data_IF_367630107562
#
_entry.id   IF_367630107562
#
_cell.length_a   1.000
_cell.length_b   1.000
_cell.length_c   1.000
_cell.angle_alpha   90.00
_cell.angle_beta   90.00
_cell.angle_gamma   90.00
#
_symmetry.space_group_name_H-M   'P 1'
#
loop_
_entity.id
_entity.type
_entity.pdbx_description
1 polymer ?
#
# COMPACT_ATOMS: atom_id res chain seq x y z
N UNK A 1 0.32 -16.58 23.48
CA UNK A 1 0.54 -16.81 22.16
C UNK A 1 -0.64 -16.90 21.32
N UNK A 2 -0.87 -16.36 20.75
CA UNK A 2 -2.23 -16.21 20.28
C UNK A 2 -2.41 -17.28 19.26
N UNK A 3 -4.05 -17.90 19.11
CA UNK A 3 -4.07 -19.15 18.40
C UNK A 3 -3.74 -18.57 16.67
N UNK A 4 -3.22 -19.81 16.34
CA UNK A 4 -3.48 -19.82 14.80
C UNK A 4 -4.43 -20.04 14.09
N UNK A 5 -4.55 -18.76 13.35
CA UNK A 5 -5.83 -18.66 12.65
C UNK A 5 -6.06 -19.78 11.26
N UNK A 6 -5.42 -20.15 10.99
CA UNK A 6 -5.00 -21.01 9.73
C UNK A 6 -3.67 -22.28 9.97
N UNK A 7 -3.88 -22.72 11.05
CA UNK A 7 -2.59 -23.76 11.92
C UNK A 7 -2.62 -25.09 10.71
N UNK A 8 -3.26 -25.65 10.26
CA UNK A 8 -2.88 -26.49 8.97
C UNK A 8 -2.91 -25.91 7.53
N UNK A 9 -2.76 -24.91 7.30
CA UNK A 9 -2.97 -24.48 5.99
C UNK A 9 -1.74 -24.03 5.85
N UNK A 10 -1.15 -23.90 4.22
CA UNK A 10 -0.18 -23.64 3.61
C UNK A 10 -0.08 -22.54 3.20
N UNK A 11 0.42 -21.44 3.02
CA UNK A 11 0.36 -19.91 1.86
C UNK A 11 1.52 -20.19 1.19
N UNK A 12 1.25 -19.51 -0.05
CA UNK A 12 2.06 -19.02 -0.80
C UNK A 12 1.77 -17.46 -1.25
N UNK A 13 3.21 -16.56 -0.65
CA UNK A 13 2.90 -15.12 -0.47
C UNK A 13 3.66 -14.80 -1.84
N UNK A 14 3.20 -14.44 -2.73
CA UNK A 14 3.28 -13.64 -3.72
C UNK A 14 3.75 -11.72 -4.01
N UNK A 15 5.06 -11.23 -3.82
CA UNK A 15 5.49 -10.31 -3.66
C UNK A 15 6.58 -9.31 -4.28
N UNK A 16 6.79 -8.44 -4.50
CA UNK A 16 7.83 -7.22 -5.25
C UNK A 16 8.56 -7.66 -5.49
N UNK A 17 9.27 -7.78 -4.61
CA UNK A 17 10.74 -7.42 -3.96
C UNK A 17 11.33 -7.70 -2.48
N UNK A 18 12.72 -8.21 -2.49
CA UNK A 18 13.50 -8.27 -1.42
C UNK A 18 14.36 -6.97 -1.01
N UNK A 19 14.12 -5.98 -1.23
CA UNK A 19 14.43 -4.93 -0.89
C UNK A 19 13.84 -4.06 0.14
N UNK A 20 14.54 -3.47 1.08
CA UNK A 20 14.36 -2.58 2.28
C UNK A 20 13.42 -3.64 3.28
N UNK A 21 13.61 -4.91 2.88
CA UNK A 21 12.91 -5.95 4.58
C UNK A 21 11.37 -5.26 3.88
N UNK A 22 11.38 -5.95 2.51
CA UNK A 22 9.65 -5.62 2.25
C UNK A 22 9.07 -7.17 2.77
N UNK A 23 9.76 -8.10 2.48
CA UNK A 23 9.69 -9.47 3.06
C UNK A 23 9.29 -9.76 4.67
N UNK A 24 9.80 -9.18 5.20
CA UNK A 24 9.48 -8.92 6.90
C UNK A 24 8.15 -8.36 7.30
N UNK A 25 7.59 -7.49 6.48
CA UNK A 25 6.33 -7.02 6.52
C UNK A 25 4.90 -8.26 6.70
N UNK A 26 5.52 -9.35 5.81
CA UNK A 26 4.60 -10.94 6.26
C UNK A 26 5.23 -11.33 8.03
N UNK A 27 6.21 -11.17 8.22
CA UNK A 27 6.71 -11.70 10.03
C UNK A 27 5.07 -11.87 10.77
N UNK A 28 4.44 -10.75 10.60
CA UNK A 28 3.15 -11.24 11.83
C UNK A 28 2.38 -12.35 10.84
N UNK A 29 2.04 -12.69 10.35
CA UNK A 29 1.37 -13.72 9.19
C UNK A 29 2.00 -15.29 9.74
N UNK A 30 3.18 -15.21 9.79
CA UNK A 30 4.04 -16.31 9.51
C UNK A 30 3.16 -17.41 10.67
N UNK A 31 2.96 -17.00 11.94
CA UNK A 31 2.94 -17.86 12.82
C UNK A 31 1.24 -18.22 13.02
N UNK A 32 0.38 -17.93 12.07
CA UNK A 32 -0.48 -18.11 11.32
C UNK A 32 -0.95 -19.54 10.50
N UNK A 33 0.19 -19.92 10.14
CA UNK A 33 0.07 -20.83 8.80
C UNK A 33 0.70 -22.06 9.36
N UNK A 34 0.42 -22.65 8.34
CA UNK A 34 1.62 -24.27 8.78
C UNK A 34 3.19 -24.33 7.91
N UNK A 35 2.75 -23.64 7.18
CA UNK A 35 3.87 -23.18 6.10
C UNK A 35 3.86 -22.31 5.36
N UNK A 36 4.78 -21.48 4.99
CA UNK A 36 4.81 -20.26 4.52
C UNK A 36 5.83 -20.51 3.37
N UNK A 37 5.78 -19.73 2.23
CA UNK A 37 6.36 -20.15 0.56
C UNK A 37 6.26 -18.53 0.06
N UNK A 38 7.49 -18.25 -0.29
CA UNK A 38 7.45 -16.83 -0.85
C UNK A 38 7.89 -16.88 -2.57
N UNK A 39 6.86 -16.06 -2.99
CA UNK A 39 7.84 -16.24 -4.55
C UNK A 39 7.56 -14.33 -5.22
N UNK A 40 9.03 -13.98 -5.42
CA UNK A 40 9.61 -13.07 -5.52
C UNK A 40 9.76 -12.97 -6.86
N UNK A 41 8.14 -11.87 -7.59
CA UNK A 41 8.32 -11.70 -9.34
C UNK A 41 8.86 -11.16 -9.72
N UNK A 42 9.51 -10.01 -9.21
CA UNK A 42 10.16 -9.57 -10.32
C UNK A 42 11.72 -9.77 -9.90
N UNK A 43 12.37 -10.85 -9.27
CA UNK A 43 13.73 -11.43 -9.24
C UNK A 43 13.36 -12.59 -10.52
N UNK A 44 11.89 -13.17 -10.87
CA UNK A 44 12.05 -14.37 -11.60
C UNK A 44 11.74 -13.85 -12.73
N UNK A 45 11.46 -12.40 -12.98
CA UNK A 45 11.50 -11.47 -13.98
C UNK A 45 12.99 -11.38 -14.51
N UNK A 46 13.40 -10.82 -13.30
CA UNK A 46 15.11 -11.20 -13.94
C UNK A 46 15.51 -11.38 -14.56
N UNK A 47 15.38 -13.15 -13.67
CA UNK A 47 15.88 -14.21 -13.79
C UNK A 47 15.24 -15.06 -15.89
N UNK A 48 14.20 -15.27 -15.62
CA UNK A 48 13.12 -15.89 -16.88
C UNK A 48 12.74 -14.95 -18.03
N UNK A 49 13.09 -13.50 -17.41
CA UNK A 49 11.80 -12.48 -18.30
C UNK A 49 10.37 -12.78 -17.73
N UNK A 50 9.70 -11.70 -18.50
CA UNK A 50 8.66 -11.39 -18.34
C UNK A 50 7.38 -12.70 -18.69
N UNK A 51 7.99 -13.56 -19.59
CA UNK A 51 7.07 -14.33 -20.31
C UNK A 51 7.26 -15.58 -19.21
N UNK A 52 8.60 -15.72 -17.77
CA UNK A 52 8.70 -16.59 -17.68
C UNK A 52 8.01 -16.62 -16.04
N UNK A 53 7.66 -15.34 -15.75
CA UNK A 53 7.04 -14.96 -14.39
C UNK A 53 6.19 -16.05 -14.17
N UNK A 54 4.82 -16.06 -14.57
CA UNK A 54 3.78 -16.89 -14.91
C UNK A 54 4.04 -18.48 -14.80
N UNK A 55 4.74 -19.47 -15.68
CA UNK A 55 4.75 -20.79 -15.84
C UNK A 55 5.71 -20.94 -14.17
N UNK A 56 6.76 -19.75 -14.13
CA UNK A 56 7.30 -20.78 -12.73
C UNK A 56 6.93 -20.64 -11.79
N UNK A 57 5.33 -19.62 -11.27
CA UNK A 57 4.93 -19.35 -10.21
C UNK A 57 3.87 -20.72 -10.44
N UNK A 58 3.17 -20.64 -11.22
CA UNK A 58 2.56 -22.27 -11.64
C UNK A 58 3.10 -23.70 -11.55
N UNK A 59 4.75 -23.71 -11.54
CA UNK A 59 5.47 -24.78 -11.26
C UNK A 59 5.57 -24.71 -9.81
N UNK A 60 6.01 -23.53 -8.83
CA UNK A 60 5.61 -23.24 -7.74
C UNK A 60 4.34 -24.01 -6.99
N UNK A 61 3.40 -23.22 -7.63
CA UNK A 61 2.43 -23.63 -7.11
C UNK A 61 1.64 -25.07 -7.07
N UNK A 62 2.01 -25.55 -8.08
CA UNK A 62 1.78 -26.88 -8.28
C UNK A 62 2.51 -27.79 -7.40
N UNK A 63 3.71 -27.76 -7.51
CA UNK A 63 4.84 -28.19 -6.33
C UNK A 63 4.55 -28.18 -5.00
N UNK A 64 4.22 -27.05 -4.30
CA UNK A 64 4.04 -26.82 -2.83
C UNK A 64 2.63 -26.59 -2.79
N UNK A 65 1.77 -26.91 -3.71
CA UNK A 65 -0.16 -27.51 -3.07
C UNK A 65 -0.35 -26.49 -2.12
N UNK A 66 -0.31 -25.02 -2.24
CA UNK A 66 -0.72 -24.07 -1.38
C UNK A 66 -2.09 -24.04 -1.32
N UNK A 67 -2.50 -24.17 0.29
CA UNK A 67 -4.31 -23.79 0.19
C UNK A 67 -4.55 -22.16 -0.13
N UNK A 68 -3.99 -21.04 -0.37
CA UNK A 68 -3.93 -20.27 -0.28
C UNK A 68 -2.72 -19.22 -1.03
N UNK A 69 -2.85 -18.58 -2.25
CA UNK A 69 -2.38 -17.74 -2.63
C UNK A 69 -2.54 -16.26 -2.45
N UNK A 70 -1.24 -15.95 -1.60
CA UNK A 70 -1.56 -14.24 -1.05
C UNK A 70 -0.36 -13.54 -1.81
N UNK A 71 -1.76 -12.47 -2.59
CA UNK A 71 -1.21 -11.33 -3.73
C UNK A 71 -0.86 -9.97 -3.26
N UNK A 72 0.40 -10.00 -2.88
CA UNK A 72 0.90 -8.63 -2.66
C UNK A 72 1.80 -7.78 -3.76
N UNK A 73 0.76 -7.52 -4.75
CA UNK A 73 1.62 -6.84 -6.07
C UNK A 73 1.69 -5.26 -6.17
N UNK A 74 2.94 -4.99 -6.67
CA UNK A 74 2.83 -3.39 -6.78
C UNK A 74 1.68 -3.20 -7.85
N UNK A 75 0.91 -2.17 -7.25
CA UNK A 75 -0.18 -1.78 -8.43
C UNK A 75 0.34 -0.88 -10.22
N UNK A 76 1.51 -1.03 -10.09
CA UNK A 76 2.04 -0.57 -11.49
C UNK A 76 2.63 -1.96 -12.29
N UNK A 77 2.51 -2.90 -11.61
CA UNK A 77 3.30 -4.18 -12.68
C UNK A 77 2.52 -4.69 -13.07
N UNK A 78 2.45 -5.67 -14.21
CA UNK A 78 1.47 -6.34 -14.74
C UNK A 78 2.08 -7.92 -15.57
N UNK A 79 3.56 -8.02 -14.46
CA UNK A 79 4.30 -9.77 -14.87
C UNK A 79 3.52 -10.43 -14.78
N UNK A 80 2.53 -10.39 -13.62
CA UNK A 80 1.50 -11.72 -13.43
C UNK A 80 0.44 -11.52 -13.53
N UNK A 81 -0.47 -11.81 -14.84
CA UNK A 81 -1.82 -11.24 -15.30
C UNK A 81 -3.25 -11.41 -14.42
N UNK A 82 -4.31 -11.23 -14.78
CA UNK A 82 -5.53 -11.51 -14.29
C UNK A 82 -6.14 -12.75 -14.20
N UNK A 83 -5.98 -13.14 -16.00
CA UNK A 83 -6.42 -14.07 -16.24
C UNK A 83 -5.69 -15.19 -16.45
N UNK A 84 -4.53 -15.30 -15.63
CA UNK A 84 -3.45 -16.24 -15.21
C UNK A 84 -3.65 -16.24 -13.65
N UNK A 85 -3.99 -15.27 -13.13
CA UNK A 85 -4.73 -15.32 -11.34
C UNK A 85 -6.43 -16.30 -11.70
N UNK A 86 -6.96 -15.46 -12.72
CA UNK A 86 -8.02 -16.33 -12.51
C UNK A 86 -7.76 -18.14 -13.07
N UNK A 87 -7.38 -18.51 -13.78
CA UNK A 87 -6.90 -20.09 -14.13
C UNK A 87 -6.19 -20.60 -12.58
N UNK A 88 -5.60 -19.72 -11.79
CA UNK A 88 -4.47 -20.34 -10.64
C UNK A 88 -6.12 -20.51 -9.39
N UNK A 89 -7.15 -19.42 -9.69
CA UNK A 89 -7.64 -19.57 -8.39
C UNK A 89 -8.84 -20.75 -9.02
N UNK A 90 -9.22 -21.28 -10.34
CA UNK A 90 -9.75 -22.50 -9.91
C UNK A 90 -8.79 -24.15 -8.91
N UNK A 91 -7.81 -23.79 -8.70
CA UNK A 91 -6.88 -24.78 -8.09
C UNK A 91 -6.90 -24.66 -6.65
N UNK A 92 -6.63 -23.16 -6.48
CA UNK A 92 -5.99 -22.87 -5.34
C UNK A 92 -6.81 -21.93 -4.27
N UNK A 93 -7.08 -21.21 -3.31
CA UNK A 93 -8.02 -19.98 -2.84
C UNK A 93 -6.66 -18.92 -3.82
N UNK A 94 -7.13 -17.60 -4.00
CA UNK A 94 -6.40 -16.60 -4.32
C UNK A 94 -6.76 -15.23 -3.32
N UNK A 95 -6.11 -15.34 -2.92
CA UNK A 95 -6.40 -13.54 -1.81
C UNK A 95 -5.55 -12.10 -2.19
N UNK A 96 -6.14 -11.30 -2.53
CA UNK A 96 -5.40 -10.14 -2.19
C UNK A 96 -4.89 -9.16 -1.32
N UNK A 97 -3.58 -8.82 -1.38
CA UNK A 97 -3.60 -7.76 -0.20
C UNK A 97 -3.14 -6.43 -0.94
N UNK A 98 -4.83 -5.55 -0.71
CA UNK A 98 -3.99 -3.91 -1.81
C UNK A 98 -3.95 -2.68 -0.54
N UNK A 99 -2.53 -3.06 -0.19
CA UNK A 99 -2.20 -1.72 0.25
C UNK A 99 -2.81 -0.07 0.41
N UNK A 100 -2.77 -0.13 -1.25
CA UNK A 100 -2.89 1.59 -1.53
C UNK A 100 -4.27 1.53 -2.62
N UNK A 101 -5.63 1.22 -1.97
CA UNK A 101 -6.22 0.83 -2.78
C UNK A 101 -7.22 2.81 -3.41
N UNK A 102 -6.72 3.67 -2.14
CA UNK A 102 -7.33 4.75 -1.89
C UNK A 102 -6.57 5.34 -3.70
N UNK A 103 -5.36 4.86 -3.97
CA UNK A 103 -4.67 5.47 -5.11
C UNK A 103 -4.65 4.83 -6.68
N UNK A 104 -4.70 3.31 -6.29
CA UNK A 104 -4.92 2.44 -7.66
C UNK A 104 -6.36 1.70 -7.70
N UNK A 105 -8.02 1.73 -6.92
CA UNK A 105 -8.37 1.25 -6.98
C UNK A 105 -9.04 1.23 -8.84
N UNK A 106 -9.13 2.64 -9.21
CA UNK A 106 -9.71 2.88 -10.12
C UNK A 106 -9.28 2.25 -11.74
N UNK A 107 -7.58 2.10 -11.52
CA UNK A 107 -7.32 1.79 -12.62
C UNK A 107 -6.60 0.78 -12.43
N UNK A 108 -6.26 -0.24 -11.20
CA UNK A 108 -5.66 -1.39 -11.00
C UNK A 108 -6.73 -2.22 -10.21
N UNK A 109 -6.57 -1.99 -8.64
CA UNK A 109 -7.01 -2.80 -8.14
C UNK A 109 -8.58 -3.73 -8.40
N UNK A 110 -9.06 -2.75 -8.35
CA UNK A 110 -10.58 -3.45 -9.15
C UNK A 110 -10.77 -4.44 -9.89
N UNK A 111 -9.90 -4.14 -10.75
CA UNK A 111 -9.69 -5.41 -11.98
C UNK A 111 -8.82 -6.94 -11.78
N UNK A 112 -7.85 -6.44 -11.21
CA UNK A 112 -6.82 -7.86 -10.22
C UNK A 112 -8.22 -8.23 -9.34
N UNK A 113 -8.53 -7.37 -8.67
CA UNK A 113 -10.09 -8.81 -7.36
C UNK A 113 -10.94 -9.29 -8.36
N UNK A 114 -11.43 -9.24 -9.15
CA UNK A 114 -12.17 -10.32 -9.84
C UNK A 114 -11.60 -11.91 -10.09
N UNK A 115 -10.32 -11.84 -9.96
CA UNK A 115 -9.49 -12.98 -9.54
C UNK A 115 -9.53 -13.68 -8.39
N UNK A 116 -9.99 -12.60 -7.66
CA UNK A 116 -10.22 -12.92 -6.00
C UNK A 116 -11.33 -13.88 -5.45
N UNK A 117 -11.11 -14.70 -4.32
CA UNK A 117 -11.48 -15.38 -3.74
C UNK A 117 -11.83 -14.17 -2.43
N UNK A 118 -11.00 -13.22 -2.11
CA UNK A 118 -10.92 -12.51 -0.82
C UNK A 118 -9.96 -11.25 -1.23
N UNK A 119 -10.58 -10.25 -0.76
CA UNK A 119 -9.70 -9.05 -0.76
C UNK A 119 -9.19 -8.62 0.81
N UNK A 120 -8.38 -8.16 0.94
CA UNK A 120 -7.13 -7.74 2.20
C UNK A 120 -6.97 -6.32 1.74
N UNK A 121 -7.77 -5.21 2.22
CA UNK A 121 -7.68 -3.45 2.12
C UNK A 121 -7.29 -2.87 3.25
N UNK A 122 -6.51 -1.98 2.84
CA UNK A 122 -6.58 -1.20 3.62
C UNK A 122 -7.25 0.31 4.20
N UNK A 123 -8.29 0.56 2.96
CA UNK A 123 -8.95 1.82 2.68
C UNK A 123 -10.58 0.99 3.03
N UNK A 124 -11.15 1.72 4.63
CA UNK A 124 -12.69 0.84 4.49
C UNK A 124 -13.54 1.57 3.28
N UNK A 125 -13.08 2.57 2.64
CA UNK A 125 -14.00 2.75 0.99
C UNK A 125 -13.85 1.58 0.14
N UNK A 126 -13.17 1.44 0.21
CA UNK A 126 -12.59 0.58 -0.91
C UNK A 126 -13.50 -0.85 -0.64
N UNK A 127 -13.84 -1.68 0.88
CA UNK A 127 -14.39 -2.17 1.09
C UNK A 127 -15.42 -2.08 0.49
N UNK A 128 -16.44 -1.11 0.69
CA UNK A 128 -17.48 -0.44 0.37
C UNK A 128 -17.56 -0.56 -1.47
N UNK A 129 -16.66 -0.60 -2.06
CA UNK A 129 -16.39 -0.16 -3.82
C UNK A 129 -16.11 -1.82 -4.15
N UNK A 130 -15.76 -2.68 -3.10
CA UNK A 130 -15.73 -4.03 -3.34
C UNK A 130 -16.85 -5.30 -3.42
N UNK A 131 -17.55 -4.62 -2.42
CA UNK A 131 -19.06 -5.03 -2.18
C UNK A 131 -19.91 -4.80 -3.12
N UNK A 132 -20.04 -3.35 -4.16
CA UNK A 132 -20.56 -3.34 -5.17
C UNK A 132 -20.19 -3.60 -6.42
N UNK A 133 -19.45 -4.37 -6.48
CA UNK A 133 -18.83 -5.61 -7.70
C UNK A 133 -18.87 -7.05 -7.20
N UNK A 134 -20.02 -7.24 -5.80
CA UNK A 134 -19.88 -9.13 -5.32
C UNK A 134 -18.24 -9.57 -5.09
N UNK A 135 -17.41 -8.73 -4.78
CA UNK A 135 -16.04 -9.07 -4.26
C UNK A 135 -16.01 -9.09 -2.59
N UNK A 136 -15.26 -10.39 -2.26
CA UNK A 136 -15.31 -10.25 -0.58
C UNK A 136 -14.55 -9.27 -0.44
N UNK A 137 -14.54 -8.25 0.65
CA UNK A 137 -13.46 -7.70 1.13
C UNK A 137 -13.51 -7.28 2.80
N UNK A 138 -11.63 -7.26 3.49
CA UNK A 138 -11.78 -7.15 4.48
C UNK A 138 -11.08 -6.43 4.52
N UNK A 139 -11.67 -5.43 5.88
CA UNK A 139 -10.44 -3.97 6.22
C UNK A 139 -9.53 -4.28 7.32
N UNK A 140 -8.37 -3.96 6.76
CA UNK A 140 -6.96 -4.17 7.78
C UNK A 140 -6.16 -3.11 7.99
N UNK A 141 -6.45 -2.48 9.43
CA UNK A 141 -5.91 -1.37 9.43
C UNK A 141 -4.45 -1.10 9.77
N UNK A 142 -3.88 -1.62 8.42
CA UNK A 142 -2.30 -1.92 8.25
C UNK A 142 -1.20 -0.02 9.55
N UNK A 143 -0.32 -0.93 10.05
CA UNK A 143 0.48 -0.15 10.51
C UNK A 143 1.91 -0.92 10.48
N UNK A 144 3.08 0.09 10.64
CA UNK A 144 4.31 -0.02 10.30
C UNK A 144 5.00 -1.41 11.30
N UNK A 145 4.97 -2.40 11.29
CA UNK A 145 4.94 -3.65 12.21
C UNK A 145 6.29 -3.80 12.65
N UNK A 146 6.93 -3.02 12.63
CA UNK A 146 8.48 -3.01 13.13
C UNK A 146 8.67 -2.04 14.14
N UNK A 147 7.48 -1.36 14.18
CA UNK A 147 7.76 0.26 15.26
C UNK A 147 7.21 -0.87 17.19
N UNK A 148 8.28 -0.82 17.86
CA UNK A 148 7.36 -0.75 18.73
C UNK A 148 6.96 0.65 19.47
N UNK A 149 5.79 0.34 18.93
CA UNK A 149 4.91 1.48 19.75
C UNK A 149 4.58 1.01 21.24
N UNK A 150 4.35 1.98 22.09
CA UNK A 150 4.01 2.23 23.51
C UNK A 150 4.33 3.41 24.06
N UNK A 151 3.20 3.82 25.37
CA UNK A 151 3.08 5.13 25.79
C UNK A 151 4.46 5.23 26.63
N UNK A 152 5.38 6.39 26.71
CA UNK A 152 6.73 6.47 27.37
C UNK A 152 6.44 7.72 28.38
N UNK A 153 6.69 7.74 29.45
CA UNK A 153 6.75 8.83 30.55
C UNK A 153 7.70 9.82 29.93
N UNK A 154 8.04 10.76 29.47
CA UNK A 154 8.88 11.78 28.83
C UNK A 154 8.34 12.91 28.76
N UNK A 155 9.29 13.84 28.99
CA UNK A 155 8.84 15.43 28.65
C UNK A 155 8.59 15.64 27.70
N UNK A 156 7.73 16.69 27.24
CA UNK A 156 7.14 17.20 26.06
C UNK A 156 7.46 18.01 25.15
N UNK A 157 9.18 18.12 24.99
CA UNK A 157 10.13 18.98 24.17
C UNK A 157 9.95 19.71 23.10
N UNK A 158 9.34 18.68 22.34
CA UNK A 158 8.86 18.92 20.67
C UNK A 158 7.26 19.28 20.59
N UNK A 159 7.49 20.74 19.94
CA UNK A 159 6.58 21.34 19.76
C UNK A 159 5.31 20.84 18.87
N UNK A 160 6.00 20.78 17.62
CA UNK A 160 5.42 20.10 16.01
C UNK A 160 6.22 19.19 15.74
N UNK A 161 5.89 17.77 15.03
CA UNK A 161 6.80 17.05 14.63
C UNK A 161 5.79 16.30 13.61
N UNK A 162 6.83 16.18 12.51
CA UNK A 162 6.21 15.18 10.87
C UNK A 162 7.65 14.01 11.41
N UNK A 163 7.01 12.92 10.70
CA UNK A 163 7.78 12.02 10.05
C UNK A 163 7.07 11.72 9.27
N UNK A 164 7.72 11.56 7.42
CA UNK A 164 7.10 11.39 6.62
C UNK A 164 8.07 11.88 5.39
N UNK A 165 7.44 11.29 3.81
CA UNK A 165 7.93 11.62 2.94
C UNK A 165 7.49 12.96 2.65
N UNK A 166 8.22 14.00 2.49
CA UNK A 166 7.97 15.55 2.33
C UNK A 166 8.12 16.23 0.82
N UNK A 167 8.68 15.00 0.29
CA UNK A 167 7.83 15.37 -1.54
C UNK A 167 6.75 15.18 -1.93
N UNK A 168 5.97 14.45 -1.07
CA UNK A 168 4.62 13.94 -1.41
C UNK A 168 3.93 15.61 -1.45
N UNK A 169 2.90 15.50 -2.44
CA UNK A 169 1.89 16.51 -2.62
C UNK A 169 1.47 17.47 -1.50
N UNK A 170 1.78 18.51 -1.09
CA UNK A 170 1.10 19.69 -0.35
C UNK A 170 2.16 19.84 0.62
N UNK A 171 2.30 18.16 1.63
CA UNK A 171 3.51 18.83 2.39
C UNK A 171 4.36 19.57 2.87
N UNK A 172 5.16 20.11 1.74
CA UNK A 172 6.12 20.61 1.91
C UNK A 172 5.91 22.91 2.30
N UNK A 173 4.55 22.77 1.62
CA UNK A 173 3.52 23.54 1.58
C UNK A 173 3.40 24.21 3.05
N UNK A 174 2.40 22.85 3.56
CA UNK A 174 2.25 23.02 5.05
C UNK A 174 2.99 23.85 5.90
N UNK A 175 4.33 22.72 5.66
CA UNK A 175 5.40 23.13 6.73
C UNK A 175 5.78 23.85 6.45
N UNK A 176 5.76 24.79 5.67
CA UNK A 176 6.65 25.77 5.16
C UNK A 176 5.53 26.89 5.63
N UNK A 177 4.67 26.69 5.12
CA UNK A 177 3.75 27.93 6.03
C UNK A 177 3.78 27.92 7.90
N UNK A 178 3.84 26.56 8.14
CA UNK A 178 3.93 26.93 9.46
C UNK A 178 5.04 27.58 10.39
N UNK A 179 6.41 27.33 9.60
CA UNK A 179 7.39 28.29 9.41
C UNK A 179 7.98 29.64 9.07
N UNK A 180 6.77 30.22 8.33
CA UNK A 180 6.70 31.49 7.98
C UNK A 180 5.82 32.45 9.17
N UNK A 181 5.43 31.92 9.47
CA UNK A 181 4.25 31.99 10.72
C UNK A 181 4.33 31.57 12.48
N UNK A 182 5.76 31.58 12.66
CA UNK A 182 6.66 31.44 13.57
C UNK A 182 6.49 30.14 14.54
N UNK A 183 6.08 29.12 13.68
CA UNK A 183 6.13 27.91 14.24
C UNK A 183 7.02 26.80 13.36
N UNK A 184 8.09 26.14 14.09
CA UNK A 184 9.39 25.30 13.76
C UNK A 184 8.98 23.95 14.40
N UNK A 185 7.97 23.52 12.38
CA UNK A 185 8.46 21.65 12.95
C UNK A 185 9.68 21.15 12.77
N UNK A 186 10.07 20.02 13.81
CA UNK A 186 11.19 19.02 13.61
C UNK A 186 10.47 18.21 12.38
N UNK A 187 11.15 18.05 11.31
CA UNK A 187 10.77 16.99 10.16
C UNK A 187 11.71 15.95 9.99
N UNK A 188 11.01 14.56 10.09
CA UNK A 188 12.10 13.42 9.53
C UNK A 188 11.59 12.76 8.47
N UNK A 189 12.36 12.16 7.54
CA UNK A 189 11.92 11.36 6.40
C UNK A 189 12.28 11.72 5.09
N UNK A 190 11.99 11.16 4.27
CA UNK A 190 12.41 11.61 2.72
C UNK A 190 12.27 13.18 2.41
N UNK A 191 12.97 13.27 1.55
CA UNK A 191 13.14 14.80 1.66
C UNK A 191 13.38 16.19 2.85
N UNK A 192 13.37 15.69 3.76
CA UNK A 192 13.79 16.83 5.17
C UNK A 192 15.24 16.52 5.54
N UNK A 193 15.52 17.77 5.54
CA UNK A 193 17.07 17.85 5.82
C UNK A 193 17.43 16.71 7.04
N UNK A 194 16.65 16.01 7.95
CA UNK A 194 16.98 15.51 9.29
C UNK A 194 17.18 13.36 8.39
N UNK A 195 16.91 13.22 7.46
CA UNK A 195 16.74 12.53 7.14
C UNK A 195 15.74 11.48 7.34
N UNK A 196 15.91 9.80 7.64
CA UNK A 196 15.13 9.03 7.75
C UNK A 196 15.02 9.03 9.47
N UNK A 197 14.23 8.63 10.38
CA UNK A 197 14.05 8.62 11.79
C UNK A 197 14.46 6.86 11.96
N UNK A 198 15.52 6.58 12.59
CA UNK A 198 15.51 5.33 13.78
C UNK A 198 13.95 4.57 13.72
N UNK A 199 13.77 3.30 13.20
CA UNK A 199 12.25 2.87 13.59
C UNK A 199 12.42 2.33 15.47
N UNK A 200 12.76 2.46 16.14
CA UNK A 200 13.03 1.88 17.37
C UNK A 200 13.00 3.44 18.32
N UNK A 201 13.05 4.85 17.27
CA UNK A 201 12.90 6.30 18.07
C UNK A 201 11.93 6.46 18.06
N UNK A 202 10.96 6.21 16.75
CA UNK A 202 9.38 6.78 16.34
C UNK A 202 8.50 6.37 17.36
N UNK A 203 8.68 5.30 18.85
CA UNK A 203 7.81 5.72 19.72
C UNK A 203 8.45 6.90 20.64
N UNK A 204 9.49 7.06 20.99
CA UNK A 204 10.15 7.90 21.63
C UNK A 204 10.00 9.28 20.82
N UNK A 205 10.03 9.88 19.99
CA UNK A 205 10.05 10.89 19.30
C UNK A 205 8.11 11.36 19.23
N UNK A 206 7.62 10.20 19.00
CA UNK A 206 5.67 10.63 19.25
C UNK A 206 5.88 11.05 20.48
N UNK A 207 6.30 10.41 21.77
CA UNK A 207 6.14 10.81 23.26
C UNK A 207 7.01 12.21 23.46
N UNK A 208 7.77 12.59 22.64
CA UNK A 208 8.43 13.98 23.00
C UNK A 208 7.29 15.11 22.30
N UNK A 209 6.61 14.75 21.71
CA UNK A 209 6.12 15.42 20.94
C UNK A 209 4.52 16.25 21.50
N UNK A 210 4.83 17.73 21.65
CA UNK A 210 3.11 18.40 21.89
C UNK A 210 2.15 17.80 20.64
N UNK A 211 2.42 18.10 19.53
CA UNK A 211 1.52 17.69 18.29
C UNK A 211 2.14 17.11 17.50
N UNK A 212 1.90 15.37 16.85
CA UNK A 212 2.04 15.10 15.56
C UNK A 212 1.30 15.19 14.81
N UNK A 213 2.03 15.53 13.21
CA UNK A 213 1.25 15.75 12.43
C UNK A 213 1.12 14.68 11.17
N UNK A 214 -0.21 14.43 10.35
CA UNK A 214 -0.19 13.31 9.52
C UNK A 214 -0.96 14.36 8.11
N UNK A 215 -0.20 13.59 7.39
CA UNK A 215 -1.24 14.22 5.85
C UNK A 215 -1.46 12.83 4.70
N UNK A 216 -2.45 13.26 4.53
CA UNK A 216 -3.25 11.99 4.02
C UNK A 216 -3.52 12.27 2.48
N UNK A 217 -2.86 13.32 1.55
CA UNK A 217 -2.46 13.17 0.32
C UNK A 217 -2.02 12.20 -0.12
N UNK A 218 -3.13 12.10 -1.49
CA UNK A 218 -1.93 10.57 -2.21
C UNK A 218 -0.75 11.38 -2.50
N UNK A 219 0.09 10.61 -2.93
CA UNK A 219 1.17 10.85 -3.69
C UNK A 219 1.07 11.71 -5.01
N UNK A 220 1.92 12.40 -5.34
CA UNK A 220 2.11 12.01 -7.30
C UNK A 220 2.10 11.51 -8.23
N UNK A 221 0.85 11.48 -8.96
CA UNK A 221 0.27 10.82 -9.92
C UNK A 221 1.39 10.17 -10.76
N UNK A 222 2.11 8.53 -11.16
CA UNK A 222 2.39 8.17 -11.72
C UNK A 222 1.67 7.39 -13.22
N UNK A 223 2.42 6.86 -14.32
CA UNK A 223 2.03 6.61 -15.63
C UNK A 223 1.00 5.71 -15.50
N UNK A 224 0.65 5.04 -14.34
CA UNK A 224 -0.57 3.89 -14.26
C UNK A 224 -2.03 5.12 -14.13
N UNK A 225 -1.76 6.52 -13.26
CA UNK A 225 -2.97 6.87 -12.81
C UNK A 225 -2.60 8.65 -13.05
N UNK A 226 -1.71 8.70 -14.13
CA UNK A 226 -2.07 10.25 -14.96
C UNK A 226 -3.10 10.44 -15.25
N UNK A 227 -4.05 9.46 -15.86
CA UNK A 227 -4.97 10.06 -16.42
C UNK A 227 -6.46 9.88 -15.55
N UNK A 228 -6.12 9.74 -14.44
CA UNK A 228 -6.89 9.72 -13.10
C UNK A 228 -7.07 11.41 -12.20
N UNK A 229 -7.95 12.15 -12.83
CA UNK A 229 -7.70 13.82 -12.33
C UNK A 229 -8.19 13.60 -11.11
N UNK A 230 -9.28 12.42 -11.07
CA UNK A 230 -10.19 12.65 -9.28
C UNK A 230 -8.79 12.30 -8.30
N UNK A 231 -8.02 11.53 -8.52
CA UNK A 231 -7.25 11.17 -7.28
C UNK A 231 -6.71 12.67 -6.55
N UNK A 232 -6.94 13.59 -7.15
CA UNK A 232 -5.78 14.99 -6.35
C UNK A 232 -7.47 15.17 -5.26
N UNK A 233 -8.74 14.39 -5.29
CA UNK A 233 -9.63 14.59 -4.34
C UNK A 233 -9.37 13.63 -3.24
N UNK A 234 -8.77 12.51 -3.69
CA UNK A 234 -8.77 11.56 -2.90
C UNK A 234 -7.86 11.93 -1.61
N UNK A 235 -8.01 10.97 -0.58
CA UNK A 235 -7.08 10.81 0.49
C UNK A 235 -7.17 9.41 1.25
N UNK A 236 -5.94 9.28 1.48
CA UNK A 236 -5.53 7.89 1.84
C UNK A 236 -6.13 7.43 3.38
N UNK A 237 -6.03 6.56 3.98
CA UNK A 237 -6.11 6.00 5.08
C UNK A 237 -4.74 5.94 5.95
N UNK A 238 -3.83 6.18 6.11
CA UNK A 238 -2.70 6.13 6.60
C UNK A 238 -2.62 5.90 7.72
N UNK A 239 -1.62 4.62 7.79
CA UNK A 239 -1.48 4.20 9.44
C UNK A 239 -0.85 5.01 10.55
N UNK A 240 -0.48 6.11 10.30
CA UNK A 240 -0.04 7.17 11.21
C UNK A 240 -0.92 7.46 12.23
N UNK A 241 -1.74 7.98 11.98
CA UNK A 241 -2.61 8.37 13.25
C UNK A 241 -2.88 6.83 14.52
N UNK A 242 -3.29 5.79 14.03
CA UNK A 242 -3.08 4.37 14.42
C UNK A 242 -2.00 4.60 15.60
N UNK A 243 -0.86 4.87 14.76
CA UNK A 243 0.53 4.38 15.52
C UNK A 243 0.59 5.73 16.50
N UNK A 244 0.46 7.00 16.18
CA UNK A 244 0.20 8.09 17.04
C UNK A 244 -0.56 7.87 18.72
N UNK A 245 -1.84 7.03 17.83
CA UNK A 245 -2.64 6.47 19.02
C UNK A 245 -2.25 5.34 20.33
N UNK A 246 -1.52 4.57 19.49
CA UNK A 246 -0.89 3.51 20.58
C UNK A 246 0.46 4.11 21.15
N UNK A 247 0.77 4.95 21.47
CA UNK A 247 2.04 5.98 22.15
C UNK A 247 1.19 7.04 22.84
N UNK A 248 -0.47 7.13 22.79
CA UNK A 248 -0.88 8.51 23.60
C UNK A 248 -0.55 9.35 23.49
N UNK A 249 -0.40 9.75 22.69
CA UNK A 249 0.26 10.82 21.71
C UNK A 249 -1.05 12.02 20.97
N UNK A 250 -0.88 13.12 20.81
CA UNK A 250 -1.72 14.00 20.26
C UNK A 250 -1.33 14.14 19.09
N UNK A 251 -2.72 13.50 18.08
CA UNK A 251 -2.64 13.28 16.23
C UNK A 251 -2.99 14.82 15.76
N UNK A 252 -2.79 15.34 15.14
CA UNK A 252 -3.44 16.36 14.18
C UNK A 252 -3.38 16.07 12.70
N UNK A 253 -4.70 15.52 12.28
CA UNK A 253 -4.30 15.42 10.74
C UNK A 253 -4.69 15.88 9.78
N UNK A 254 -4.52 15.82 8.52
CA UNK A 254 -5.23 16.18 7.52
C UNK A 254 -6.20 15.15 7.08
N UNK A 255 -7.53 16.13 7.09
CA UNK A 255 -9.01 15.60 7.24
C UNK A 255 -8.87 13.89 5.81
N UNK A 256 -9.23 13.45 6.09
CA UNK A 256 -9.51 12.23 5.19
C UNK A 256 -10.78 11.20 5.99
N UNK A 257 -11.90 10.91 4.99
CA UNK A 257 -12.90 10.29 5.34
C UNK A 257 -13.10 9.12 5.68
N UNK A 258 -11.59 8.65 5.66
CA UNK A 258 -11.48 7.16 6.25
C UNK A 258 -10.76 7.05 7.44
N UNK A 259 -10.85 8.42 8.16
CA UNK A 259 -10.30 8.49 9.69
C UNK A 259 -11.61 8.04 10.53
N UNK A 260 -13.12 8.48 9.60
CA UNK A 260 -14.17 8.55 10.13
C UNK A 260 -14.28 6.96 10.78
N UNK A 261 -13.86 6.22 10.10
CA UNK A 261 -14.01 4.95 9.98
C UNK A 261 -13.57 4.45 11.34
N UNK A 262 -12.14 4.87 11.73
CA UNK A 262 -10.93 4.81 12.95
C UNK A 262 -11.41 5.54 13.93
N UNK A 263 -11.38 6.60 14.07
CA UNK A 263 -11.53 8.09 15.41
C UNK A 263 -13.31 8.49 15.03
N UNK A 264 -13.43 8.98 15.99
CA UNK A 264 -14.54 10.13 16.25
C UNK A 264 -13.21 11.09 15.97
N UNK A 265 -13.91 12.02 15.33
CA UNK A 265 -13.15 13.45 15.38
C UNK A 265 -13.90 13.92 16.02
N UNK A 266 -12.93 15.06 16.69
CA UNK A 266 -13.29 16.10 17.49
C UNK A 266 -12.86 15.60 19.06
N UNK A 267 -12.78 14.20 18.85
CA UNK A 267 -12.56 13.88 20.43
C UNK A 267 -11.26 12.66 20.52
N UNK A 268 -11.49 12.00 19.89
CA UNK A 268 -10.35 11.14 19.64
C UNK A 268 -8.93 11.17 18.51
N UNK A 269 -9.48 11.82 17.81
CA UNK A 269 -8.34 12.95 16.81
C UNK A 269 -8.71 14.45 15.92
N UNK A 270 -8.40 14.88 16.15
CA UNK A 270 -8.90 16.33 15.39
C UNK A 270 -7.76 16.82 14.05
N UNK A 271 -8.61 17.14 13.02
CA UNK A 271 -8.23 17.01 11.42
C UNK A 271 -8.23 19.21 11.30
N UNK A 272 -7.82 19.25 9.77
CA UNK A 272 -7.71 20.56 9.39
C UNK A 272 -7.52 19.84 7.72
N UNK A 273 -8.16 21.14 6.81
CA UNK A 273 -8.69 20.60 5.72
C UNK A 273 -7.68 21.77 4.85
N UNK A 274 -6.99 22.63 5.30
CA UNK A 274 -6.24 23.33 4.74
C UNK A 274 -5.41 24.03 5.92
N UNK A 275 -4.02 24.66 4.89
CA UNK A 275 -2.86 25.41 5.74
C UNK A 275 -3.10 26.37 6.94
N UNK A 276 -4.48 27.23 6.55
CA UNK A 276 -4.93 28.22 7.59
C UNK A 276 -5.57 27.74 9.12
N UNK A 277 -6.44 26.22 8.45
CA UNK A 277 -6.79 25.50 9.55
C UNK A 277 -5.91 24.81 10.68
N UNK A 278 -4.75 24.35 9.95
CA UNK A 278 -3.93 23.75 10.08
C UNK A 278 -3.22 24.77 11.37
N UNK A 279 -2.66 26.04 10.76
CA UNK A 279 -1.63 26.86 11.77
C UNK A 279 -2.73 27.57 12.63
N UNK A 280 -3.78 27.59 12.73
CA UNK A 280 -4.87 27.89 14.17
C UNK A 280 -4.71 26.80 15.18
N UNK A 281 -4.96 25.59 14.57
CA UNK A 281 -5.14 24.90 15.83
C UNK A 281 -3.87 24.28 16.39
N UNK A 282 -2.65 24.68 15.61
CA UNK A 282 -1.88 24.07 16.04
C UNK A 282 -1.50 25.30 16.91
N UNK A 283 -1.29 26.56 16.94
CA UNK A 283 -1.93 27.44 17.85
C UNK A 283 -2.45 27.35 19.16
N UNK A 284 -3.38 26.41 18.77
CA UNK A 284 -4.30 26.14 19.76
C UNK A 284 -4.45 25.55 21.15
N UNK A 285 -3.72 24.40 20.08
CA UNK A 285 -3.34 22.86 20.97
C UNK A 285 -2.01 23.26 21.52
N UNK A 286 -1.24 23.85 21.10
CA UNK A 286 -0.02 24.50 21.80
C UNK A 286 -0.12 24.81 23.19
N UNK A 287 -1.31 26.01 23.31
CA UNK A 287 -1.51 27.04 24.24
C UNK A 287 -2.81 26.16 25.35
N UNK A 288 -3.44 24.50 24.93
CA UNK A 288 -4.34 24.18 25.76
C UNK A 288 -3.53 22.48 25.50
N UNK A 289 -2.65 22.39 27.04
CA UNK A 289 -2.39 20.79 27.02
C UNK A 289 -3.39 19.88 27.47
N UNK A 290 -4.26 20.48 28.22
CA UNK A 290 -5.52 19.42 28.67
C UNK A 290 -6.18 18.94 27.78
N UNK A 291 -6.55 20.16 26.97
CA UNK A 291 -7.35 19.30 25.41
C UNK A 291 -6.59 18.49 25.25
N UNK A 292 -5.34 18.63 24.59
CA UNK A 292 -4.18 17.66 23.83
C UNK A 292 -4.25 16.24 24.33
N UNK A 293 -4.12 16.64 25.95
CA UNK A 293 -4.34 15.30 26.90
C UNK A 293 -5.46 14.57 26.68
N UNK A 294 -6.76 15.21 26.62
CA UNK A 294 -7.64 14.06 26.43
C UNK A 294 -8.01 13.83 25.34
N UNK A 295 -7.60 14.30 24.55
CA UNK A 295 -8.02 13.53 22.81
C UNK A 295 -6.91 12.33 22.77
N UNK A 296 -5.80 12.56 22.96
CA UNK A 296 -4.67 11.45 23.05
C UNK A 296 -5.12 10.41 23.80
N UNK A 297 -5.52 10.35 25.49
CA UNK A 297 -6.07 9.62 26.04
C UNK A 297 -7.22 8.74 25.27
N UNK A 298 -8.04 9.55 24.76
CA UNK A 298 -9.13 8.50 24.18
C UNK A 298 -9.05 8.06 22.65
N UNK A 299 -8.11 8.46 21.48
CA UNK A 299 -7.38 7.85 21.44
C UNK A 299 -6.70 6.46 21.52
N UNK A 300 -6.12 6.52 22.47
CA UNK A 300 -4.79 5.50 23.31
C UNK A 300 -6.35 4.39 23.40
N UNK A 301 -7.36 4.69 24.61
CA UNK A 301 -8.24 3.87 24.69
C UNK A 301 -8.61 3.09 23.41
N UNK A 302 -9.19 3.98 22.10
CA UNK A 302 -9.98 3.03 21.26
C UNK A 302 -8.47 2.34 20.56
N UNK A 303 -7.06 2.74 20.53
CA UNK A 303 -6.45 1.86 19.79
C UNK A 303 -5.78 0.43 20.04
N UNK A 304 -5.67 0.84 21.41
CA UNK A 304 -4.60 0.08 21.89
C UNK A 304 -5.43 -1.54 22.01
N UNK A 305 -6.82 -2.01 21.57
CA UNK A 305 -7.49 -2.98 21.65
C UNK A 305 -7.83 -3.41 20.49
N UNK A 306 -7.10 -2.42 19.67
CA UNK A 306 -8.10 -2.31 18.07
C UNK A 306 -7.04 -2.72 17.01
N UNK A 307 -6.01 -2.04 17.23
CA UNK A 307 -4.48 -1.50 16.57
C UNK A 307 -3.38 -1.92 16.53
N UNK A 308 -3.11 -3.18 17.47
CA UNK A 308 -2.34 -3.77 17.99
C UNK A 308 -1.43 -4.63 17.02
N UNK A 309 -0.57 -4.73 16.40
CA UNK A 309 -0.12 -6.00 14.91
C UNK A 309 -0.81 -7.45 15.54
N UNK A 310 -0.57 -7.98 16.69
CA UNK A 310 -1.32 -9.27 16.32
C UNK A 310 -2.46 -9.37 16.21
N UNK A 311 -3.47 -8.09 17.43
CA UNK A 311 -4.87 -7.83 17.59
C UNK A 311 -5.20 -7.80 15.80
N UNK A 312 -5.00 -6.45 15.47
CA UNK A 312 -5.69 -6.80 13.72
C UNK A 312 -5.14 -7.67 12.73
N UNK A 313 -4.39 -8.13 12.73
CA UNK A 313 -3.58 -9.20 11.98
C UNK A 313 -4.64 -10.70 12.32
N UNK A 314 -4.54 -11.01 13.34
CA UNK A 314 -5.82 -11.89 13.84
C UNK A 314 -6.98 -11.84 13.21
N UNK A 315 -7.40 -10.31 13.86
CA UNK A 315 -8.77 -10.25 13.17
C UNK A 315 -9.10 -10.29 11.64
N UNK A 316 -7.84 -9.78 10.78
CA UNK A 316 -7.71 -9.37 9.72
C UNK A 316 -7.83 -11.02 8.87
N UNK A 317 -7.21 -11.82 9.37
CA UNK A 317 -7.07 -13.11 9.04
C UNK A 317 -8.87 -13.79 9.31
N UNK A 318 -9.35 -13.88 10.60
CA UNK A 318 -10.57 -14.64 10.81
C UNK A 318 -11.56 -14.81 10.19
N UNK A 319 -11.59 -12.84 9.70
CA UNK A 319 -12.79 -12.27 8.10
C UNK A 319 -12.11 -13.24 7.39
N UNK A 320 -11.27 -12.88 7.08
CA UNK A 320 -11.12 -13.92 5.36
C UNK A 320 -10.72 -15.38 5.46
N UNK A 321 -10.66 -15.36 6.70
CA UNK A 321 -11.13 -17.07 6.78
C UNK A 321 -12.83 -17.23 6.80
N UNK A 322 -13.28 -16.85 7.01
CA UNK A 322 -14.81 -16.76 7.49
C UNK A 322 -15.42 -16.75 5.91
N UNK A 323 -14.85 -15.65 5.28
CA UNK A 323 -14.68 -15.42 3.93
C UNK A 323 -14.76 -16.97 3.10
N UNK A 324 -13.36 -17.34 3.43
CA UNK A 324 -12.77 -18.61 2.12
C UNK A 324 -14.25 -19.84 2.67
N UNK A 325 -14.52 -19.91 3.70
CA UNK A 325 -15.29 -20.77 4.05
C UNK A 325 -16.64 -20.60 4.04
N UNK A 326 -17.40 -19.68 3.54
CA UNK A 326 -18.36 -19.66 2.51
C UNK A 326 -19.01 -19.69 1.68
N UNK A 327 -17.22 -20.08 1.03
CA UNK A 327 -17.36 -20.47 -0.43
C UNK A 327 -17.54 -19.29 -1.63
N UNK A 328 -17.54 -20.12 -3.05
CA UNK A 328 -17.84 -18.79 -3.80
C UNK A 328 -18.51 -18.04 -4.72
N UNK A 329 -18.90 -16.81 -4.25
CA UNK A 329 -19.92 -16.41 -4.79
C UNK A 329 -20.36 -16.68 -6.05
N UNK A 330 -21.09 -17.16 -6.35
CA UNK A 330 -21.96 -17.50 -7.81
C UNK A 330 -22.03 -15.95 -8.64
N UNK A 331 -20.67 -15.31 -9.68
CA UNK A 331 -21.15 -14.59 -10.10
C UNK A 331 -21.83 -14.73 -11.54
N UNK A 332 -22.63 -13.70 -11.48
CA UNK A 332 -23.94 -13.76 -13.05
C UNK A 332 -23.32 -13.91 -14.12
N UNK A 333 -22.09 -13.46 -14.03
CA UNK A 333 -21.19 -13.20 -15.56
C UNK A 333 -20.27 -14.75 -15.70
N UNK A 334 -20.71 -15.63 -14.88
CA UNK A 334 -20.08 -17.31 -15.02
C UNK A 334 -18.65 -16.84 -15.20
N UNK A 335 -17.56 -15.84 -14.05
CA UNK A 335 -16.37 -15.99 -14.01
C UNK A 335 -15.69 -15.48 -15.70
N UNK A 336 -16.36 -14.17 -16.01
CA UNK A 336 -15.90 -13.75 -17.45
C UNK A 336 -15.19 -12.75 -16.70
N UNK A 337 -13.93 -12.09 -17.12
CA UNK A 337 -13.06 -10.73 -16.58
C UNK A 337 -13.13 -9.71 -17.75
N UNK A 338 -13.57 -8.32 -17.08
CA UNK A 338 -13.92 -7.53 -17.38
C UNK A 338 -13.20 -6.61 -17.61
N UNK A 339 -12.10 -5.93 -18.55
CA UNK A 339 -11.38 -5.54 -18.39
C UNK A 339 -11.45 -4.17 -19.51
N UNK A 340 -11.39 -3.26 -18.88
CA UNK A 340 -11.59 -2.12 -19.82
C UNK A 340 -10.35 -1.25 -20.99
N UNK A 341 -10.40 -0.60 -21.74
CA UNK A 341 -9.32 -0.68 -23.04
C UNK A 341 -8.40 -0.07 -22.39
N UNK A 342 -8.28 1.09 -21.28
CA UNK A 342 -7.48 1.83 -20.50
C UNK A 342 -6.77 1.05 -19.44
N UNK A 343 -7.24 0.03 -18.93
CA UNK A 343 -6.59 -0.88 -18.16
C UNK A 343 -5.95 -2.11 -19.65
N UNK A 344 -6.10 -2.70 -20.26
CA UNK A 344 -5.16 -3.45 -21.36
C UNK A 344 -4.57 -2.73 -22.22
N UNK A 345 -4.30 -1.64 -21.98
CA UNK A 345 -3.60 -0.72 -22.53
C UNK A 345 -1.91 -0.03 -21.46
N UNK A 346 -2.46 -0.45 -20.42
CA UNK A 346 -1.42 0.01 -19.59
C UNK A 346 -0.95 -1.49 -18.66
N UNK A 347 -1.33 -2.35 -19.39
CA UNK A 347 -1.04 -4.41 -19.15
C UNK A 347 -0.04 -3.88 -20.38
N UNK A 348 -0.17 -3.46 -21.22
CA UNK A 348 0.73 -3.87 -22.51
C UNK A 348 1.92 -3.06 -22.22
N UNK A 349 1.61 -1.75 -21.82
CA UNK A 349 2.52 -0.31 -21.56
C UNK A 349 4.03 -1.12 -20.29
N UNK A 350 3.36 -1.31 -19.47
CA UNK A 350 3.93 -2.57 -18.31
C UNK A 350 4.75 -3.53 -18.80
N UNK A 351 4.50 -4.51 -19.85
CA UNK A 351 4.85 -5.52 -20.32
C UNK A 351 6.11 -4.79 -21.47
N UNK A 352 6.00 -3.76 -22.21
CA UNK A 352 6.53 -3.05 -22.86
C UNK A 352 8.25 -2.66 -22.24
N UNK A 353 7.95 -1.73 -21.36
CA UNK A 353 8.91 -1.77 -20.57
C UNK A 353 9.58 -2.39 -19.64
N UNK A 354 9.11 -3.79 -19.19
CA UNK A 354 9.84 -5.17 -19.02
C UNK A 354 11.02 -5.12 -19.48
N UNK A 355 9.87 -5.16 -20.98
CA UNK A 355 11.07 -5.64 -22.08
C UNK A 355 12.13 -5.37 -22.52
N UNK A 356 11.98 -4.01 -22.83
CA UNK A 356 13.25 -2.75 -22.95
C UNK A 356 14.36 -3.35 -22.04
N UNK A 357 13.87 -3.54 -20.30
CA UNK A 357 14.48 -3.42 -19.29
C UNK A 357 15.55 -4.85 -19.03
N UNK A 358 14.85 -5.89 -19.67
CA UNK A 358 15.74 -7.35 -20.45
C UNK A 358 16.70 -6.55 -21.23
N UNK A 359 16.03 -6.02 -22.15
CA UNK A 359 17.28 -5.91 -23.52
C UNK A 359 17.93 -4.72 -22.97
N UNK A 360 17.85 -3.92 -22.13
CA UNK A 360 19.21 -3.06 -21.86
C UNK A 360 19.95 -3.89 -21.29
N UNK A 361 19.67 -5.05 -20.26
CA UNK A 361 20.79 -5.84 -19.94
C UNK A 361 20.99 -6.87 -20.75
N UNK A 362 20.79 -6.97 -21.95
CA UNK A 362 21.75 -8.01 -23.02
C UNK A 362 21.06 -9.52 -23.14
N UNK A 363 19.63 -9.27 -22.31
CA UNK A 363 18.66 -10.58 -22.37
C UNK A 363 17.60 -10.52 -23.84
N UNK A 364 18.51 -10.12 -24.83
CA UNK A 364 17.69 -10.41 -26.04
C UNK A 364 16.44 -11.66 -26.27
N UNK A 365 17.05 -13.04 -25.88
CA UNK A 365 15.94 -14.19 -25.81
C UNK A 365 14.83 -14.06 -24.98
N UNK A 366 15.22 -13.61 -23.95
CA UNK A 366 14.15 -13.70 -22.74
C UNK A 366 13.11 -12.06 -23.67
N UNK A 367 13.77 -11.17 -23.57
CA UNK A 367 12.56 -9.95 -24.08
C UNK A 367 11.94 -10.68 -25.78
N UNK A 368 12.58 -11.11 -26.37
CA UNK A 368 12.11 -11.93 -27.71
C UNK A 368 10.40 -12.57 -27.42
N UNK A 369 10.69 -13.79 -26.22
CA UNK A 369 9.90 -14.51 -25.10
C UNK A 369 8.70 -13.73 -25.18
N UNK A 370 8.53 -12.58 -24.51
CA UNK A 370 7.56 -11.54 -24.24
C UNK A 370 6.85 -10.47 -25.34
N UNK A 371 6.95 -10.86 -26.60
CA UNK A 371 6.64 -10.56 -27.59
C UNK A 371 5.08 -10.54 -27.79
N UNK A 372 4.48 -12.10 -28.46
CA UNK A 372 3.41 -12.63 -28.02
C UNK A 372 2.43 -12.03 -27.07
N UNK A 373 2.94 -12.23 -25.97
CA UNK A 373 2.27 -11.46 -24.53
C UNK A 373 1.68 -9.62 -25.00
N UNK A 374 2.68 -9.20 -25.75
CA UNK A 374 2.23 -7.74 -25.94
C UNK A 374 1.03 -7.32 -26.76
N UNK A 375 0.37 -8.82 -27.65
CA UNK A 375 -0.50 -8.79 -28.66
C UNK A 375 -1.43 -9.26 -27.75
N UNK A 376 -1.70 -9.77 -26.51
CA UNK A 376 -2.84 -10.01 -25.29
C UNK A 376 -4.19 -9.79 -25.52
N UNK A 377 -4.03 -8.13 -25.89
CA UNK A 377 -5.31 -7.55 -25.59
C UNK A 377 -6.03 -7.13 -27.00
N UNK A 378 -5.33 -7.04 -28.09
CA UNK A 378 -5.33 -7.01 -29.69
C UNK A 378 -4.03 -5.78 -29.84
N UNK A 379 -4.58 -5.28 -31.08
CA UNK A 379 -3.62 -4.59 -32.22
C UNK A 379 -4.02 -3.53 -31.21
N UNK A 380 -5.24 -2.45 -31.08
CA UNK A 380 -5.33 -1.09 -30.26
C UNK A 380 -5.05 -1.25 -29.13
N UNK A 381 -4.89 -2.32 -28.14
CA UNK A 381 -4.31 -2.16 -26.45
C UNK A 381 -2.58 -2.20 -27.15
N UNK A 382 -2.03 -3.25 -28.29
CA UNK A 382 -0.84 -3.02 -28.42
C UNK A 382 -0.17 -1.67 -29.17
N UNK A 383 -1.15 -0.84 -29.79
CA UNK A 383 -0.51 0.35 -30.19
C UNK A 383 -0.21 1.16 -29.22
N UNK A 384 -1.79 1.43 -28.83
CA UNK A 384 -1.71 2.59 -27.47
C UNK A 384 -0.19 2.10 -26.11
N UNK A 385 -0.36 1.26 -25.79
CA UNK A 385 0.64 0.55 -24.51
C UNK A 385 1.79 0.37 -25.17
N UNK A 386 2.06 0.13 -26.36
CA UNK A 386 3.68 -0.40 -26.79
C UNK A 386 4.43 1.24 -26.53
N UNK A 387 3.72 1.88 -27.29
CA UNK A 387 3.96 3.72 -27.24
C UNK A 387 4.39 4.25 -26.00
N UNK A 388 3.51 3.87 -24.80
CA UNK A 388 3.65 4.25 -23.74
C UNK A 388 5.20 3.85 -23.13
N UNK A 389 5.35 2.45 -23.17
CA UNK A 389 6.31 1.43 -22.68
C UNK A 389 7.25 1.94 -23.05
N UNK A 390 7.56 2.08 -24.25
CA UNK A 390 8.74 2.36 -25.17
C UNK A 390 9.10 3.69 -24.72
N UNK A 391 7.96 4.98 -24.55
CA UNK A 391 8.48 5.93 -24.26
C UNK A 391 8.48 6.24 -23.04
N UNK A 392 8.31 5.38 -21.65
CA UNK A 392 9.00 5.47 -20.43
C UNK A 392 10.35 4.91 -20.38
N UNK A 393 10.58 3.84 -20.77
CA UNK A 393 11.51 2.75 -21.07
C UNK A 393 13.04 4.38 -21.69
N UNK A 394 12.67 4.72 -22.57
CA UNK A 394 13.63 5.32 -23.05
C UNK A 394 14.21 6.66 -22.18
N UNK A 395 12.58 7.08 -21.77
CA UNK A 395 13.11 8.42 -20.63
C UNK A 395 13.79 7.84 -19.29
N UNK A 396 13.61 6.52 -18.94
CA UNK A 396 14.56 6.21 -17.91
C UNK A 396 16.20 5.87 -18.31
N UNK A 397 16.53 5.71 -19.83
CA UNK A 397 17.71 5.61 -20.26
C UNK A 397 18.65 6.88 -20.20
N UNK A 398 17.56 7.55 -20.78
CA UNK A 398 18.01 8.85 -20.80
C UNK A 398 18.53 9.61 -19.99
N UNK A 399 17.59 9.35 -18.50
CA UNK A 399 17.84 9.92 -16.96
C UNK A 399 19.00 9.05 -16.54
N UNK A 400 19.69 7.66 -16.51
CA UNK A 400 20.62 7.21 -16.58
C UNK A 400 21.92 7.34 -16.85
N UNK A 401 22.13 8.37 -18.42
CA UNK A 401 23.34 8.70 -19.24
C UNK A 401 23.41 10.41 -18.39
N UNK A 402 22.46 10.65 -18.34
CA UNK A 402 22.41 12.16 -17.28
C UNK A 402 23.09 12.09 -16.40
N UNK A 403 22.68 10.98 -15.71
CA UNK A 403 23.13 10.81 -14.20
C UNK A 403 24.87 10.42 -14.12
N UNK A 404 24.88 9.27 -15.40
CA UNK A 404 26.55 8.71 -15.29
C UNK A 404 27.09 9.74 -15.58
N UNK A 405 27.00 10.86 -16.62
CA UNK A 405 27.73 12.57 -16.94
C UNK A 405 28.22 12.95 -15.92
N UNK A 406 27.73 12.97 -14.16
CA UNK A 406 28.54 13.41 -12.95
C UNK A 406 29.14 12.12 -11.96
N UNK A 407 29.97 11.95 -12.80
CA UNK A 407 30.77 11.19 -11.54
C UNK A 407 32.15 11.98 -11.60
#
# INVERSE_FOLDING_TARGET
METPVFPDKKVLIVYPTDYNGYRERFAPLVPHFSSVVYFNYTSACDEAGPAGVEPRLAALAAAERPDIVLCCFFASDHLVSVEFLAELRKKTAVVFWFADDATYFETYSRYYAQAADAVVTADPSAVQAYGRLEIPAVFCPEIVANNKLAPLELERDIDVLFIGDVSKRGRAEYLEHLRANGVSPVVYGFGSSNGYLPFDKISEYFCRSKIVLNFCQVGELNWINEDEPLLARVRQNPGRPREIALTRSFCLSEYSPSLEASFKLGSEIDTFRDKEELLEKVRYYLANPGRRGEIAAAAYKRAEPAYQVPVYIARTLRETAAILAAGRPRLPSGGQLFLSAAFKAKAVNSLTFSLYSQLARGHALKAAASLPRLLRYGPAAFLRGFYGGTRRALALLGRKLSAGGRS
#
